data_IF_003308181320
#
_entry.id   IF_003308181320
#
_cell.length_a   1.000
_cell.length_b   1.000
_cell.length_c   1.000
_cell.angle_alpha   90.00
_cell.angle_beta   90.00
_cell.angle_gamma   90.00
#
_symmetry.space_group_name_H-M   'P 1'
#
loop_
_entity.id
_entity.type
_entity.pdbx_description
1 polymer ?
#
# COMPACT_ATOMS: atom_id res chain seq x y z
N UNK A 1 -5.89 12.26 -0.38
CA UNK A 1 -5.40 11.55 -1.84
C UNK A 1 -5.37 10.30 -1.70
N UNK A 2 -5.40 9.48 -2.84
CA UNK A 2 -5.68 8.30 -3.19
C UNK A 2 -4.24 7.93 -3.93
N UNK A 3 -3.27 6.86 -3.51
CA UNK A 3 -2.19 6.23 -3.61
C UNK A 3 -2.25 4.80 -3.85
N UNK A 4 -1.88 4.71 -5.33
CA UNK A 4 -1.62 2.75 -5.30
C UNK A 4 -0.52 2.16 -4.95
N UNK A 5 -0.29 0.95 -4.45
CA UNK A 5 0.81 0.22 -3.96
C UNK A 5 0.48 -1.26 -5.00
N UNK A 6 2.24 -1.13 -5.56
CA UNK A 6 2.22 -2.54 -6.52
C UNK A 6 3.49 -2.95 -5.31
N UNK A 7 3.05 -4.41 -5.20
CA UNK A 7 4.37 -5.27 -4.11
C UNK A 7 4.38 -6.47 -4.38
N UNK A 8 5.14 -7.43 -4.29
CA UNK A 8 5.48 -9.06 -4.53
C UNK A 8 5.28 -9.33 -3.26
N UNK A 9 6.12 -9.47 -2.37
CA UNK A 9 6.05 -9.84 -0.97
C UNK A 9 5.18 -8.82 0.10
N UNK A 10 4.46 -9.84 1.30
CA UNK A 10 4.10 -9.32 2.10
C UNK A 10 5.12 -7.99 2.93
N UNK A 11 6.45 -8.39 3.43
CA UNK A 11 7.84 -7.73 3.70
C UNK A 11 7.40 -6.72 2.90
N UNK A 12 7.79 -6.35 1.77
CA UNK A 12 7.86 -5.17 0.62
C UNK A 12 6.85 -4.30 1.09
N UNK A 13 5.39 -4.86 1.26
CA UNK A 13 3.85 -4.26 1.54
C UNK A 13 4.12 -3.51 3.28
N UNK A 14 4.94 -3.85 4.08
CA UNK A 14 4.85 -3.63 5.21
C UNK A 14 5.94 -2.51 5.25
N UNK A 15 6.59 -2.75 4.92
CA UNK A 15 8.46 -1.63 4.65
C UNK A 15 7.30 -0.24 4.01
N UNK A 16 7.22 -0.89 2.64
CA UNK A 16 5.78 0.67 2.10
C UNK A 16 5.49 1.23 3.13
N UNK A 17 4.02 0.40 3.72
CA UNK A 17 3.13 0.89 4.08
C UNK A 17 4.65 1.77 5.41
N UNK A 18 5.13 1.28 6.25
CA UNK A 18 6.30 1.77 7.31
C UNK A 18 6.24 3.27 7.01
N UNK A 19 7.12 3.04 6.21
CA UNK A 19 8.02 4.26 5.38
C UNK A 19 6.62 5.97 5.27
N UNK A 20 5.07 5.56 4.47
CA UNK A 20 4.24 6.27 3.89
C UNK A 20 3.51 6.42 5.19
N UNK A 21 3.77 5.69 6.20
CA UNK A 21 2.87 6.08 7.63
C UNK A 21 3.40 7.25 8.24
N UNK A 22 5.00 7.65 8.23
CA UNK A 22 6.02 8.53 8.40
C UNK A 22 5.66 9.61 7.99
N UNK A 23 5.02 9.72 6.56
CA UNK A 23 5.40 10.79 6.21
C UNK A 23 4.02 11.26 6.39
N UNK A 24 3.09 10.26 6.47
CA UNK A 24 1.22 10.87 5.86
C UNK A 24 0.37 9.97 6.92
N UNK A 25 -0.48 10.42 6.96
CA UNK A 25 -1.62 9.66 7.90
C UNK A 25 -2.37 8.81 6.66
N UNK A 26 -2.10 7.64 7.19
CA UNK A 26 -2.97 6.85 6.46
C UNK A 26 -4.33 6.30 7.24
N UNK A 27 -5.20 7.10 6.20
CA UNK A 27 -6.91 6.98 7.05
C UNK A 27 -7.44 5.16 6.57
N UNK A 28 -7.06 4.89 5.34
CA UNK A 28 -7.89 3.31 4.59
C UNK A 28 -6.89 2.58 3.72
N UNK A 29 -6.68 1.29 4.16
CA UNK A 29 -5.75 0.61 3.44
C UNK A 29 -7.13 -0.49 2.23
N UNK A 30 -7.18 -0.56 1.10
CA UNK A 30 -7.93 -1.46 0.23
C UNK A 30 -8.08 -3.04 0.58
N UNK A 31 -8.32 -3.50 0.46
CA UNK A 31 -8.15 -5.25 0.63
C UNK A 31 -7.17 -5.38 -0.96
N UNK A 32 -6.41 -6.38 -0.65
CA UNK A 32 -5.21 -6.36 -1.31
C UNK A 32 -5.97 -7.45 -2.25
N UNK A 33 -5.65 -7.08 -4.17
CA UNK A 33 -5.99 -7.89 -5.22
C UNK A 33 -4.84 -8.54 -5.98
N UNK A 34 -4.70 -9.28 -6.79
CA UNK A 34 -3.27 -10.07 -7.56
C UNK A 34 -3.92 -9.39 -8.79
N UNK A 35 -2.83 -8.52 -9.39
CA UNK A 35 -3.13 -8.55 -10.76
C UNK A 35 -1.63 -8.67 -11.31
N UNK A 36 -1.51 -9.86 -12.15
CA UNK A 36 -0.55 -10.28 -12.75
C UNK A 36 0.74 -10.76 -11.88
N UNK A 37 1.92 -10.55 -11.71
CA UNK A 37 2.89 -11.17 -10.85
C UNK A 37 3.26 -10.21 -9.55
N UNK A 38 2.10 -9.06 -9.66
CA UNK A 38 1.82 -8.38 -8.62
C UNK A 38 0.79 -8.46 -7.56
N UNK A 39 0.86 -8.13 -6.20
CA UNK A 39 -0.90 -7.53 -5.57
C UNK A 39 -0.36 -6.21 -5.66
N UNK A 40 -1.67 -5.27 -5.72
CA UNK A 40 -2.22 -4.15 -5.50
C UNK A 40 -2.94 -3.37 -4.09
N UNK A 41 -2.83 -2.48 -3.94
CA UNK A 41 -3.54 -2.13 -2.36
C UNK A 41 -3.39 -0.44 -3.18
N UNK A 42 -5.00 0.07 -2.62
CA UNK A 42 -4.82 1.58 -2.50
C UNK A 42 -5.08 2.11 -1.18
N UNK A 43 -3.92 3.20 -1.01
CA UNK A 43 -4.06 3.85 0.48
C UNK A 43 -4.72 5.32 0.30
N UNK A 44 -5.36 5.52 1.02
CA UNK A 44 -5.92 6.91 1.28
C UNK A 44 -5.69 7.32 2.17
N UNK A 45 -4.57 8.26 1.87
CA UNK A 45 -3.62 9.26 2.74
C UNK A 45 -4.47 10.78 2.91
N UNK A 46 -3.84 11.17 3.98
CA UNK A 46 -4.57 12.47 4.19
C UNK A 46 -3.46 13.78 3.72
#
# INVERSE_FOLDING_TARGET
MQLQLRYKSDHEKERMIQILSTAATVKKISKPYKSGKYYRIYLNIE
#
